data_IF_864525985910
#
_entry.id   IF_864525985910
#
_cell.length_a   1.000
_cell.length_b   1.000
_cell.length_c   1.000
_cell.angle_alpha   90.00
_cell.angle_beta   90.00
_cell.angle_gamma   90.00
#
_symmetry.space_group_name_H-M   'P 1'
#
loop_
_entity.id
_entity.type
_entity.pdbx_description
1 polymer ?
#
# COMPACT_ATOMS: atom_id res chain seq x y z
N UNK A 1 -6.24 -14.44 22.35
CA UNK A 1 -6.86 -14.48 20.98
C UNK A 1 -8.49 -14.26 20.93
N UNK A 2 -8.64 -13.19 19.32
CA UNK A 2 -7.54 -13.29 17.70
C UNK A 2 -6.82 -12.17 18.34
N UNK A 3 -6.18 -12.88 17.51
CA UNK A 3 -5.25 -11.84 17.80
C UNK A 3 -5.00 -10.81 15.98
N UNK A 4 -5.27 -9.50 16.01
CA UNK A 4 -5.54 -9.10 14.81
C UNK A 4 -4.78 -7.70 14.55
N UNK A 5 -4.47 -6.97 14.07
CA UNK A 5 -4.22 -5.80 13.63
C UNK A 5 -4.97 -4.96 12.21
N UNK A 6 -5.40 -4.07 12.23
CA UNK A 6 -5.98 -3.41 11.28
C UNK A 6 -5.35 -1.77 10.74
N UNK A 7 -5.45 -1.64 9.56
CA UNK A 7 -5.30 -0.46 8.65
C UNK A 7 -6.64 -0.07 8.60
N UNK A 8 -7.22 1.20 8.86
CA UNK A 8 -8.72 1.52 8.22
C UNK A 8 -8.54 2.77 7.89
N UNK A 9 -8.62 2.77 6.15
CA UNK A 9 -8.39 3.58 5.27
C UNK A 9 -9.34 4.28 4.88
N UNK A 10 -9.33 4.98 3.78
CA UNK A 10 -10.34 5.77 3.58
C UNK A 10 -11.24 4.88 2.98
N UNK A 11 -11.03 4.14 1.76
CA UNK A 11 -12.06 3.29 1.21
C UNK A 11 -11.54 2.32 1.50
N UNK A 12 -10.41 1.59 1.88
CA UNK A 12 -10.18 -0.10 2.16
C UNK A 12 -9.88 -0.18 3.35
N UNK A 13 -10.30 -1.31 4.30
CA UNK A 13 -9.73 -1.63 5.78
C UNK A 13 -9.02 -2.68 5.11
N UNK A 14 -7.65 -2.92 6.17
CA UNK A 14 -6.66 -3.89 5.52
C UNK A 14 -6.46 -4.64 7.11
N UNK A 15 -6.73 -6.10 7.27
CA UNK A 15 -6.76 -6.81 8.35
C UNK A 15 -5.48 -7.76 8.58
N UNK A 16 -4.78 -7.47 9.27
CA UNK A 16 -4.04 -9.37 9.66
C UNK A 16 -4.61 -9.64 10.53
N UNK A 17 -4.50 -11.21 10.21
CA UNK A 17 -4.89 -11.71 11.26
C UNK A 17 -3.92 -12.89 11.93
N UNK A 18 -3.73 -13.04 13.21
CA UNK A 18 -2.33 -14.17 13.33
C UNK A 18 -3.51 -15.67 13.84
N UNK A 19 -3.27 -16.78 13.43
CA UNK A 19 -3.75 -17.79 13.26
C UNK A 19 -2.69 -18.91 14.23
N UNK A 20 -2.90 -19.02 15.58
CA UNK A 20 -2.22 -20.26 15.79
C UNK A 20 -2.14 -21.87 15.59
N UNK A 21 -1.66 -22.70 15.04
CA UNK A 21 -1.16 -23.84 15.04
C UNK A 21 -0.62 -24.69 15.90
N UNK A 22 -0.32 -24.12 17.08
CA UNK A 22 0.57 -25.04 18.02
C UNK A 22 -0.35 -24.87 19.56
N UNK A 23 -1.40 -25.10 18.86
CA UNK A 23 -2.90 -25.06 20.57
C UNK A 23 -2.49 -26.52 20.82
N UNK A 24 -2.62 -26.60 22.41
CA UNK A 24 -2.44 -27.66 22.91
C UNK A 24 -4.12 -28.59 22.62
N UNK A 25 -4.47 -29.27 23.47
CA UNK A 25 -5.63 -30.00 23.84
C UNK A 25 -5.94 -29.80 24.45
N UNK A 26 -5.38 -28.95 26.16
CA UNK A 26 -6.45 -28.59 26.83
C UNK A 26 -6.50 -27.26 26.84
N UNK A 27 -5.42 -26.34 25.52
CA UNK A 27 -5.91 -25.04 25.40
C UNK A 27 -7.48 -24.93 24.09
N UNK A 28 -7.01 -26.41 23.55
CA UNK A 28 -8.98 -26.47 22.36
C UNK A 28 -9.70 -26.71 23.37
N UNK A 29 -9.83 -27.42 24.92
CA UNK A 29 -10.83 -27.52 25.22
C UNK A 29 -11.39 -26.25 26.45
N UNK A 30 -10.22 -25.68 26.51
CA UNK A 30 -10.47 -23.84 27.04
C UNK A 30 -11.28 -23.37 26.28
N UNK A 31 -10.85 -23.45 25.10
CA UNK A 31 -11.13 -22.11 24.01
C UNK A 31 -12.73 -22.36 23.59
N UNK A 32 -13.39 -20.86 24.02
CA UNK A 32 -15.06 -20.44 23.88
C UNK A 32 -15.41 -20.96 22.40
N UNK A 33 -16.41 -21.17 22.60
CA UNK A 33 -17.21 -21.78 21.24
C UNK A 33 -17.06 -20.03 20.16
N UNK A 34 -17.12 -19.32 20.53
CA UNK A 34 -16.91 -17.91 19.89
C UNK A 34 -15.95 -17.96 19.24
N UNK A 35 -14.25 -17.69 19.66
CA UNK A 35 -13.72 -18.25 19.23
C UNK A 35 -12.85 -18.93 18.05
N UNK A 36 -13.55 -20.20 18.43
CA UNK A 36 -13.31 -21.50 17.30
C UNK A 36 -14.31 -20.63 15.77
N UNK A 37 -15.48 -19.87 15.97
CA UNK A 37 -16.40 -20.03 15.06
C UNK A 37 -15.31 -18.98 14.00
N UNK A 38 -15.30 -17.73 14.94
CA UNK A 38 -14.46 -16.87 14.48
C UNK A 38 -12.91 -17.53 13.43
N UNK A 39 -12.32 -18.13 14.36
CA UNK A 39 -11.08 -18.64 13.48
C UNK A 39 -11.52 -19.81 12.26
N UNK A 40 -12.77 -20.11 12.29
CA UNK A 40 -12.72 -20.76 11.40
C UNK A 40 -13.75 -20.39 10.22
N UNK A 41 -14.15 -18.73 10.48
CA UNK A 41 -14.59 -17.93 9.25
C UNK A 41 -13.49 -17.66 8.82
N UNK A 42 -12.68 -17.27 9.33
CA UNK A 42 -11.76 -15.99 8.99
C UNK A 42 -10.54 -17.23 8.01
N UNK A 43 -10.43 -18.52 8.34
CA UNK A 43 -9.46 -19.24 7.68
C UNK A 43 -10.05 -20.11 6.38
N UNK A 44 -11.56 -20.17 6.53
CA UNK A 44 -11.93 -21.27 5.71
C UNK A 44 -12.64 -20.53 4.58
N UNK A 45 -12.43 -19.18 4.88
CA UNK A 45 -13.54 -18.42 3.39
C UNK A 45 -12.25 -17.61 2.86
N UNK A 46 -12.48 -17.48 1.73
CA UNK A 46 -11.42 -16.43 0.54
C UNK A 46 -12.51 -15.46 0.59
N UNK A 47 -13.56 -15.37 0.36
CA UNK A 47 -14.50 -14.03 0.42
C UNK A 47 -15.17 -13.34 1.23
N UNK A 48 -15.34 -12.48 1.42
CA UNK A 48 -16.78 -12.15 2.71
C UNK A 48 -17.49 -11.17 2.39
N UNK A 49 -18.50 -11.83 2.32
CA UNK A 49 -19.48 -10.58 1.79
C UNK A 49 -19.13 -10.74 -0.15
N UNK A 50 -19.94 -9.65 -0.69
CA UNK A 50 -19.89 -9.19 -2.26
C UNK A 50 -18.30 -8.71 -2.47
N UNK A 51 -17.62 -8.13 -1.57
CA UNK A 51 -16.55 -7.81 -1.90
C UNK A 51 -15.19 -7.90 -1.05
N UNK A 52 -15.66 -8.55 0.46
CA UNK A 52 -13.90 -8.91 1.39
C UNK A 52 -13.45 -9.94 0.70
N UNK A 53 -12.39 -10.17 0.64
CA UNK A 53 -10.91 -10.97 -0.17
C UNK A 53 -10.16 -11.39 1.32
N UNK A 54 -9.95 -12.37 1.46
CA UNK A 54 -8.55 -13.06 2.19
C UNK A 54 -7.77 -13.22 0.93
N UNK A 55 -6.90 -12.65 0.82
CA UNK A 55 -5.48 -12.33 -0.17
C UNK A 55 -4.92 -14.19 0.38
N UNK A 56 -5.13 -15.23 -0.17
CA UNK A 56 -4.68 -16.26 0.15
C UNK A 56 -3.19 -16.85 -0.39
N UNK A 57 -3.01 -15.60 -1.36
CA UNK A 57 -1.31 -16.36 -2.00
C UNK A 57 -0.29 -15.33 -1.09
N UNK A 58 -0.65 -14.36 -0.28
CA UNK A 58 -0.14 -13.75 0.43
C UNK A 58 0.40 -14.23 2.14
N UNK A 59 -0.35 -15.30 2.58
CA UNK A 59 -0.33 -16.26 3.74
C UNK A 59 1.25 -16.49 3.87
N UNK A 60 1.18 -15.83 5.20
CA UNK A 60 2.76 -16.27 5.54
C UNK A 60 2.33 -17.85 6.80
N UNK A 61 2.96 -18.69 6.35
CA UNK A 61 2.80 -19.91 7.14
C UNK A 61 3.34 -20.10 8.15
N UNK A 62 3.74 -20.85 8.92
CA UNK A 62 4.06 -21.58 10.41
C UNK A 62 5.61 -20.52 10.78
N UNK A 63 5.03 -19.22 11.08
CA UNK A 63 6.00 -18.50 11.65
C UNK A 63 5.85 -17.89 13.18
N UNK A 64 6.42 -17.47 13.76
CA UNK A 64 6.61 -17.44 15.43
C UNK A 64 6.41 -15.66 15.85
N UNK A 65 5.65 -15.67 16.41
CA UNK A 65 4.62 -14.46 16.93
C UNK A 65 4.23 -14.32 18.39
N UNK A 66 5.03 -13.75 19.16
CA UNK A 66 4.19 -13.71 20.56
C UNK A 66 4.74 -14.91 21.39
N UNK A 67 5.80 -15.84 20.41
CA UNK A 67 5.86 -17.08 21.33
C UNK A 67 5.00 -18.61 20.92
N UNK A 68 4.21 -17.97 19.95
CA UNK A 68 3.34 -18.75 19.05
C UNK A 68 3.76 -18.94 17.53
N UNK A 69 3.61 -20.36 17.40
CA UNK A 69 3.73 -20.88 15.94
C UNK A 69 2.35 -20.73 15.49
N UNK A 70 2.32 -19.97 14.02
CA UNK A 70 1.05 -20.13 13.35
C UNK A 70 0.99 -19.65 11.73
N UNK A 71 -0.30 -19.11 11.55
CA UNK A 71 0.07 -18.43 10.13
C UNK A 71 -0.74 -17.05 10.29
N UNK A 72 -0.01 -16.49 9.53
CA UNK A 72 -0.42 -15.10 9.24
C UNK A 72 -1.69 -14.70 8.13
N UNK A 73 -2.60 -14.16 8.16
CA UNK A 73 -3.53 -14.16 7.04
C UNK A 73 -3.77 -12.36 7.17
N UNK A 74 -3.98 -12.65 5.03
CA UNK A 74 -4.48 -10.71 4.63
C UNK A 74 -5.37 -10.53 4.52
N UNK A 75 -6.34 -9.91 4.79
CA UNK A 75 -7.63 -9.82 4.67
C UNK A 75 -8.00 -8.26 4.24
N UNK A 76 -9.14 -8.24 3.46
CA UNK A 76 -9.24 -6.49 2.85
C UNK A 76 -10.78 -6.92 2.52
N UNK A 77 -11.37 -5.19 2.60
CA UNK A 77 -12.77 -4.99 2.67
C UNK A 77 -12.77 -3.40 2.21
N UNK A 78 -13.78 -3.18 1.55
CA UNK A 78 -14.43 -1.73 1.55
C UNK A 78 -14.59 -1.05 3.03
N UNK A 79 -14.04 0.12 3.46
CA UNK A 79 -14.54 0.42 4.74
C UNK A 79 -15.75 0.45 4.55
N UNK A 80 -16.47 1.33 3.69
CA UNK A 80 -18.06 0.98 3.81
C UNK A 80 -18.87 0.15 4.76
N UNK A 81 -17.99 -1.39 4.38
CA UNK A 81 -18.38 -2.72 4.72
C UNK A 81 -18.60 -2.81 6.07
N UNK A 82 -17.46 -1.71 7.07
CA UNK A 82 -17.06 -1.72 8.25
C UNK A 82 -17.84 -2.13 9.63
N UNK A 83 -18.91 -1.43 9.17
CA UNK A 83 -20.25 -1.47 10.17
C UNK A 83 -20.75 -3.24 10.19
N UNK A 84 -21.08 -3.60 9.07
CA UNK A 84 -20.96 -5.28 8.80
C UNK A 84 -20.08 -6.06 9.89
N UNK A 85 -18.50 -5.30 9.61
CA UNK A 85 -17.75 -6.33 10.28
C UNK A 85 -17.04 -6.20 11.71
N UNK A 86 -18.15 -5.22 12.05
CA UNK A 86 -18.47 -4.74 13.58
C UNK A 86 -19.98 -5.59 14.23
N UNK A 87 -20.61 -5.57 13.63
CA UNK A 87 -22.00 -6.33 13.96
C UNK A 87 -21.53 -7.58 13.79
N UNK A 88 -20.53 -8.00 13.16
CA UNK A 88 -20.18 -10.12 13.11
C UNK A 88 -19.39 -10.04 14.48
N UNK A 89 -18.36 -9.01 14.62
CA UNK A 89 -17.83 -9.22 15.89
C UNK A 89 -18.72 -9.32 17.13
N UNK A 90 -19.87 -8.65 16.94
CA UNK A 90 -21.22 -8.66 18.00
C UNK A 90 -21.64 -9.89 18.38
N UNK A 91 -21.86 -10.51 16.97
CA UNK A 91 -22.58 -11.87 16.76
C UNK A 91 -21.73 -12.77 17.20
N UNK A 92 -20.42 -12.91 16.97
CA UNK A 92 -19.45 -13.88 17.27
C UNK A 92 -19.39 -13.53 18.94
N UNK A 93 -19.78 -12.64 19.79
CA UNK A 93 -19.17 -12.47 20.85
C UNK A 93 -17.98 -11.89 21.11
N UNK A 94 -17.06 -10.44 20.52
CA UNK A 94 -15.49 -10.21 20.24
C UNK A 94 -16.12 -9.75 22.06
N UNK A 95 -16.62 -8.79 22.16
CA UNK A 95 -16.27 -7.73 23.34
C UNK A 95 -16.37 -9.33 24.86
N UNK A 96 -16.97 -10.40 24.27
CA UNK A 96 -16.81 -11.52 26.10
C UNK A 96 -15.22 -11.94 25.96
N UNK A 97 -14.61 -11.84 24.63
CA UNK A 97 -12.93 -12.18 25.00
C UNK A 97 -11.95 -11.36 25.61
N UNK A 98 -12.65 -10.11 26.07
CA UNK A 98 -12.04 -8.95 26.54
C UNK A 98 -10.69 -8.76 25.43
N UNK A 99 -11.03 -8.50 23.92
CA UNK A 99 -9.75 -8.42 23.22
C UNK A 99 -9.93 -6.92 22.83
N UNK A 100 -8.78 -6.45 22.62
CA UNK A 100 -8.01 -4.97 22.25
C UNK A 100 -7.79 -5.47 20.98
N UNK A 101 -8.22 -4.09 20.33
CA UNK A 101 -8.21 -4.66 18.71
C UNK A 101 -6.93 -3.35 18.49
N UNK A 102 -6.09 -3.60 18.13
CA UNK A 102 -5.08 -2.36 17.35
C UNK A 102 -5.30 -2.00 16.03
N UNK A 103 -5.27 -0.82 16.10
CA UNK A 103 -5.69 -0.05 15.06
C UNK A 103 -5.27 1.38 14.35
N UNK A 104 -4.53 1.08 12.95
CA UNK A 104 -4.42 2.26 12.71
C UNK A 104 -4.81 3.19 11.41
N UNK A 105 -4.32 4.45 11.09
CA UNK A 105 -5.19 4.60 9.56
C UNK A 105 -6.24 6.04 10.17
N UNK A 106 -6.69 6.55 8.93
CA UNK A 106 -7.34 7.80 9.35
C UNK A 106 -8.88 7.31 10.38
N UNK A 107 -9.35 6.50 9.44
CA UNK A 107 -10.76 5.62 9.89
C UNK A 107 -10.43 5.05 11.53
N UNK A 108 -9.26 4.92 12.10
CA UNK A 108 -9.65 4.30 13.41
C UNK A 108 -10.46 5.34 13.99
N UNK A 109 -9.84 7.08 13.91
CA UNK A 109 -10.33 7.77 14.50
C UNK A 109 -12.14 8.36 14.23
N UNK A 110 -12.11 8.06 13.04
CA UNK A 110 -13.61 7.87 12.56
C UNK A 110 -14.38 6.84 13.49
N UNK A 111 -14.24 5.74 13.56
CA UNK A 111 -14.90 4.20 13.77
C UNK A 111 -14.70 4.18 15.48
N UNK A 112 -14.02 4.60 15.92
CA UNK A 112 -13.76 4.72 17.00
C UNK A 112 -15.31 4.80 17.90
N UNK A 113 -15.95 4.95 17.65
CA UNK A 113 -17.14 5.41 18.69
C UNK A 113 -17.83 4.06 18.19
N UNK A 114 -18.08 3.75 16.80
CA UNK A 114 -18.86 2.32 16.34
C UNK A 114 -18.28 1.11 17.19
N UNK A 115 -16.75 1.26 16.71
CA UNK A 115 -16.37 0.39 17.56
C UNK A 115 -16.70 0.02 19.17
N UNK A 116 -16.80 1.03 19.47
CA UNK A 116 -17.14 0.66 21.32
C UNK A 116 -18.96 0.81 21.59
N UNK A 117 -19.50 0.93 20.62
CA UNK A 117 -20.99 1.28 20.99
C UNK A 117 -21.70 0.12 20.15
N UNK A 118 -21.33 0.11 19.23
CA UNK A 118 -21.76 -1.10 18.27
C UNK A 118 -21.04 -2.57 18.51
N UNK A 119 -20.17 -2.70 18.67
CA UNK A 119 -19.31 -3.80 18.74
C UNK A 119 -18.80 -4.05 20.14
N UNK A 120 -18.80 -2.92 21.24
CA UNK A 120 -18.32 -3.19 23.17
C UNK A 120 -16.97 -3.60 22.50
N UNK A 121 -15.83 -2.91 21.83
CA UNK A 121 -14.82 -3.35 21.84
C UNK A 121 -14.14 -2.38 22.02
N UNK A 122 -13.09 -2.35 22.33
CA UNK A 122 -11.60 -0.71 22.78
C UNK A 122 -10.92 -1.10 21.75
N UNK A 123 -10.77 0.34 20.92
CA UNK A 123 -9.68 0.00 19.97
C UNK A 123 -8.53 0.88 20.31
N UNK A 124 -7.50 0.31 19.89
CA UNK A 124 -6.52 0.91 20.70
C UNK A 124 -5.39 1.24 19.15
N UNK A 125 -5.47 2.87 19.24
CA UNK A 125 -5.02 3.31 18.37
C UNK A 125 -3.49 3.22 18.12
N UNK A 126 -2.90 3.46 16.68
CA UNK A 126 -1.85 3.35 16.99
C UNK A 126 -0.91 4.52 15.77
N UNK A 127 0.31 5.06 16.02
CA UNK A 127 0.70 5.61 15.01
C UNK A 127 0.70 5.25 13.48
N UNK A 128 0.50 6.05 12.68
CA UNK A 128 0.55 5.31 11.21
C UNK A 128 1.88 4.64 10.68
N UNK A 129 2.62 5.64 11.03
CA UNK A 129 4.47 5.97 10.03
C UNK A 129 4.67 5.14 11.36
N UNK A 130 4.52 4.73 11.79
CA UNK A 130 5.32 3.82 13.20
C UNK A 130 4.52 2.06 12.30
N UNK A 131 3.26 2.56 12.40
CA UNK A 131 3.37 0.78 12.07
C UNK A 131 3.38 0.45 10.98
N UNK A 132 3.42 1.33 9.87
CA UNK A 132 4.27 1.36 8.26
C UNK A 132 5.49 0.29 8.42
N UNK A 133 6.54 1.37 9.41
CA UNK A 133 7.68 0.55 9.23
C UNK A 133 8.01 -1.03 9.96
N UNK A 134 7.20 -0.69 10.97
CA UNK A 134 7.65 -2.32 12.10
C UNK A 134 7.21 -3.22 11.20
N UNK A 135 5.59 -2.71 10.75
CA UNK A 135 5.23 -3.94 9.66
C UNK A 135 5.69 -4.46 8.52
N UNK A 136 6.69 -3.79 8.07
CA UNK A 136 7.20 -3.31 6.75
C UNK A 136 8.54 -4.62 7.04
N UNK A 137 9.34 -4.36 8.49
CA UNK A 137 10.54 -4.81 8.52
C UNK A 137 10.34 -6.27 9.20
N UNK A 138 9.04 -6.33 9.81
CA UNK A 138 8.96 -7.81 9.96
C UNK A 138 8.38 -8.82 8.64
N UNK A 139 7.49 -8.32 8.07
CA UNK A 139 7.68 -9.05 6.65
C UNK A 139 8.54 -9.26 6.10
N UNK A 140 9.34 -8.29 6.02
CA UNK A 140 10.98 -8.71 5.27
C UNK A 140 11.91 -9.63 6.53
N UNK A 141 11.58 -9.55 7.15
CA UNK A 141 12.30 -10.12 8.28
C UNK A 141 11.91 -11.88 7.94
N UNK A 142 10.50 -12.26 7.99
CA UNK A 142 9.91 -13.35 7.96
C UNK A 142 10.34 -14.16 6.59
N UNK A 143 10.00 -13.32 5.34
CA UNK A 143 9.83 -13.56 4.38
C UNK A 143 10.62 -14.97 3.55
N UNK A 144 11.75 -15.42 4.09
CA UNK A 144 12.92 -16.01 3.93
C UNK A 144 12.79 -16.99 3.65
N UNK A 145 11.92 -18.23 3.44
CA UNK A 145 11.46 -19.28 3.08
C UNK A 145 11.41 -19.35 1.44
N UNK A 146 12.24 -19.00 0.43
CA UNK A 146 11.74 -19.10 -0.77
C UNK A 146 11.30 -18.34 -1.68
N UNK A 147 10.87 -17.12 -1.36
CA UNK A 147 10.10 -16.19 -1.97
C UNK A 147 10.81 -14.83 -1.85
N UNK A 148 11.12 -13.81 -2.48
CA UNK A 148 11.56 -12.84 -1.99
C UNK A 148 10.39 -11.78 -2.16
N UNK A 149 10.57 -11.13 -0.80
CA UNK A 149 9.78 -10.04 -0.22
C UNK A 149 9.91 -8.91 -1.23
N UNK A 150 10.96 -8.80 -1.37
CA UNK A 150 11.36 -7.33 -2.52
C UNK A 150 11.85 -7.52 -3.67
N UNK A 151 11.15 -6.78 -4.85
CA UNK A 151 11.52 -6.79 -6.24
C UNK A 151 11.84 -5.55 -6.94
N UNK A 152 12.12 -5.39 -7.83
CA UNK A 152 12.35 -4.40 -8.69
C UNK A 152 12.14 -5.05 -10.55
N UNK A 153 12.29 -3.70 -11.01
CA UNK A 153 11.67 -3.95 -12.43
C UNK A 153 12.97 -4.15 -13.35
N UNK A 154 13.75 -4.89 -14.02
CA UNK A 154 14.66 -4.80 -14.54
C UNK A 154 14.37 -4.28 -15.98
N UNK A 155 15.15 -3.47 -16.70
CA UNK A 155 14.49 -2.61 -17.85
C UNK A 155 13.27 -2.27 -17.78
N UNK A 156 13.16 -1.35 -16.83
CA UNK A 156 11.92 -0.65 -16.89
C UNK A 156 11.83 0.77 -18.27
N UNK A 157 12.77 1.22 -18.73
CA UNK A 157 12.89 2.26 -19.59
C UNK A 157 12.68 1.45 -21.16
N UNK A 158 12.80 0.11 -21.12
CA UNK A 158 12.22 -0.75 -22.57
C UNK A 158 10.98 -1.69 -22.10
N UNK A 159 9.83 -1.32 -22.58
CA UNK A 159 8.74 -1.95 -21.84
C UNK A 159 8.74 -4.16 -22.46
N UNK A 160 9.42 -3.85 -23.83
CA UNK A 160 9.50 -5.18 -24.31
C UNK A 160 10.44 -6.35 -23.50
N UNK A 161 11.35 -6.00 -22.72
CA UNK A 161 12.33 -6.26 -21.59
C UNK A 161 12.21 -6.12 -20.38
N UNK A 162 10.88 -5.23 -20.02
CA UNK A 162 11.11 -4.95 -18.68
C UNK A 162 10.30 -6.19 -17.83
N UNK A 163 10.98 -6.49 -16.69
CA UNK A 163 10.58 -8.13 -16.03
C UNK A 163 10.92 -7.81 -14.46
N UNK A 164 10.20 -8.65 -13.77
CA UNK A 164 10.17 -8.11 -12.32
C UNK A 164 11.33 -9.63 -11.84
N UNK A 165 12.01 -8.60 -11.27
CA UNK A 165 13.54 -9.80 -10.26
C UNK A 165 12.89 -9.53 -8.94
N UNK A 166 13.48 -10.32 -8.25
CA UNK A 166 13.85 -10.43 -6.55
C UNK A 166 14.85 -9.41 -6.15
N UNK A 167 14.90 -9.10 -5.33
CA UNK A 167 16.08 -7.93 -4.61
C UNK A 167 16.28 -8.36 -3.38
N UNK A 168 17.23 -8.60 -3.16
CA UNK A 168 17.71 -8.99 -1.60
C UNK A 168 17.75 -7.80 -0.94
N UNK A 169 16.85 -7.76 0.27
CA UNK A 169 17.33 -6.50 1.38
C UNK A 169 17.84 -7.55 3.08
N UNK A 170 18.91 -8.29 2.61
CA UNK A 170 19.36 -8.89 3.56
C UNK A 170 19.80 -7.56 4.96
N UNK A 171 20.34 -6.80 4.42
CA UNK A 171 20.50 -5.40 5.30
C UNK A 171 20.15 -4.16 4.90
N UNK A 172 18.52 -4.35 5.45
CA UNK A 172 17.53 -2.89 4.78
C UNK A 172 18.34 -1.69 5.24
N UNK A 173 18.79 -1.18 5.70
CA UNK A 173 19.63 0.05 6.55
C UNK A 173 20.53 0.92 5.71
N UNK A 174 20.14 1.79 5.62
CA UNK A 174 19.51 2.67 5.43
C UNK A 174 18.10 2.65 4.12
N UNK A 175 17.26 2.99 4.59
CA UNK A 175 15.92 3.00 3.69
C UNK A 175 15.40 4.04 3.19
N UNK A 176 15.20 4.61 2.37
CA UNK A 176 14.01 5.57 2.01
C UNK A 176 12.60 4.74 1.50
N UNK A 177 11.98 4.98 2.48
CA UNK A 177 10.53 4.49 2.03
C UNK A 177 9.44 5.96 1.34
N UNK A 178 8.65 5.51 0.19
CA UNK A 178 8.15 6.43 -0.19
C UNK A 178 6.86 6.09 -0.14
N UNK A 179 5.12 6.49 0.50
CA UNK A 179 4.43 5.96 1.16
C UNK A 179 3.26 6.52 0.14
N UNK A 180 3.00 6.02 -0.70
CA UNK A 180 1.95 6.73 -1.79
C UNK A 180 0.80 6.36 -1.40
N UNK A 181 0.07 7.39 -0.65
CA UNK A 181 -1.59 7.44 -0.48
C UNK A 181 -2.47 8.22 -1.28
N UNK A 182 -3.39 8.96 -0.30
CA UNK A 182 -3.99 10.18 -0.46
C UNK A 182 -3.16 11.31 -0.79
N UNK A 183 -1.89 11.58 0.03
CA UNK A 183 -0.98 12.21 -0.12
C UNK A 183 0.04 11.32 -0.35
N UNK A 184 1.95 12.10 -0.46
CA UNK A 184 2.75 11.17 -0.39
C UNK A 184 3.48 11.35 0.73
N UNK A 185 3.94 10.55 1.51
CA UNK A 185 5.02 10.61 2.77
C UNK A 185 6.60 9.95 2.86
N UNK A 186 7.44 11.12 2.83
CA UNK A 186 8.53 10.01 2.30
C UNK A 186 9.41 10.02 3.79
N UNK A 187 10.00 8.47 4.07
CA UNK A 187 10.99 8.58 5.81
C UNK A 187 12.32 7.92 4.98
N UNK A 188 13.00 8.97 6.41
CA UNK A 188 14.50 7.92 5.93
C UNK A 188 14.40 6.83 7.54
N UNK A 189 14.73 5.65 6.64
CA UNK A 189 15.04 4.62 7.85
C UNK A 189 15.90 4.33 8.15
N UNK A 190 17.18 4.79 9.06
CA UNK A 190 18.53 4.42 9.65
C UNK A 190 18.14 2.52 10.00
N UNK A 191 17.35 3.08 10.98
CA UNK A 191 17.59 1.58 11.88
C UNK A 191 15.84 1.00 12.24
N UNK A 192 15.72 0.19 12.80
CA UNK A 192 14.26 -0.04 13.41
C UNK A 192 14.02 0.78 14.32
N UNK A 193 15.17 1.42 15.39
CA UNK A 193 14.17 2.39 16.11
C UNK A 193 14.74 4.13 15.82
N UNK A 194 15.19 4.23 14.44
CA UNK A 194 15.80 5.35 14.18
C UNK A 194 15.46 6.10 12.90
N UNK A 195 14.45 6.34 12.31
CA UNK A 195 13.15 6.50 11.24
C UNK A 195 12.76 7.86 11.80
N UNK A 196 12.77 8.59 10.69
CA UNK A 196 12.08 10.33 10.42
C UNK A 196 10.84 10.18 9.40
N UNK A 197 10.39 11.07 9.41
CA UNK A 197 9.59 11.71 7.87
C UNK A 197 10.08 12.74 7.43
N UNK A 198 10.82 12.78 6.36
CA UNK A 198 11.63 13.75 5.42
C UNK A 198 10.88 14.96 4.92
N UNK A 199 9.91 14.40 4.06
CA UNK A 199 8.91 15.63 3.56
C UNK A 199 7.57 14.96 3.41
N UNK A 200 6.53 15.53 2.86
CA UNK A 200 5.70 14.59 2.17
C UNK A 200 4.76 15.94 1.54
N UNK A 201 3.67 15.42 0.48
CA UNK A 201 3.22 16.19 -0.45
C UNK A 201 1.69 15.64 -0.57
N UNK A 202 0.96 16.73 -0.82
CA UNK A 202 0.08 16.21 -0.81
C UNK A 202 -0.71 16.10 -2.39
N UNK A 203 0.13 16.13 -3.23
CA UNK A 203 0.18 15.82 -4.82
C UNK A 203 0.34 14.46 -5.50
N UNK A 204 0.36 13.61 -4.58
CA UNK A 204 0.07 12.18 -4.93
C UNK A 204 -1.13 11.96 -5.38
N UNK A 205 -1.87 11.38 -4.87
CA UNK A 205 -3.11 10.31 -5.29
C UNK A 205 -4.65 11.43 -5.24
N UNK A 206 -4.22 12.55 -4.35
CA UNK A 206 -5.17 13.24 -4.62
C UNK A 206 -5.47 14.33 -6.01
N UNK A 207 -4.28 14.47 -5.93
CA UNK A 207 -4.37 15.23 -7.24
C UNK A 207 -4.37 14.24 -8.32
N UNK A 208 -4.15 13.37 -8.39
CA UNK A 208 -4.87 12.71 -9.15
C UNK A 208 -6.07 12.21 -9.12
N UNK A 209 -6.76 12.10 -8.42
CA UNK A 209 -8.10 11.43 -8.81
C UNK A 209 -8.98 12.91 -8.85
N UNK A 210 -8.19 13.72 -8.58
CA UNK A 210 -9.27 15.18 -8.87
C UNK A 210 -8.40 15.15 -10.33
N UNK A 211 -7.54 14.67 -10.72
CA UNK A 211 -7.07 15.14 -12.24
C UNK A 211 -8.04 13.88 -13.29
N UNK A 212 -8.38 13.08 -12.69
CA UNK A 212 -8.71 12.34 -13.35
C UNK A 212 -10.17 12.07 -13.31
N UNK A 213 -11.14 12.64 -12.45
CA UNK A 213 -11.81 13.44 -12.25
C UNK A 213 -12.15 14.38 -13.15
N UNK A 214 -11.52 15.17 -13.08
CA UNK A 214 -11.83 16.45 -13.61
C UNK A 214 -10.85 15.95 -15.70
N UNK A 215 -10.70 15.14 -15.31
CA UNK A 215 -10.40 15.11 -16.85
C UNK A 215 -11.10 13.68 -17.77
N UNK A 216 -11.56 13.37 -17.39
CA UNK A 216 -11.46 11.84 -17.62
C UNK A 216 -13.16 11.07 -16.77
N UNK A 217 -13.66 11.84 -16.06
CA UNK A 217 -14.54 11.50 -16.12
C UNK A 217 -14.96 10.26 -15.41
N UNK A 218 -13.90 9.32 -15.42
CA UNK A 218 -13.50 8.51 -14.58
C UNK A 218 -14.17 8.70 -12.67
N UNK A 219 -14.14 8.59 -12.45
CA UNK A 219 -14.69 8.95 -10.64
C UNK A 219 -13.85 7.68 -10.45
N UNK A 220 -13.84 7.06 -10.51
CA UNK A 220 -13.00 5.96 -9.63
C UNK A 220 -11.41 5.83 -9.86
N UNK A 221 -11.44 5.54 -9.08
CA UNK A 221 -9.50 5.66 -9.97
C UNK A 221 -9.44 4.55 -9.83
N UNK A 222 -9.68 3.35 -9.90
CA UNK A 222 -9.56 2.22 -10.42
C UNK A 222 -9.82 1.97 -11.70
N UNK A 223 -11.21 2.89 -12.02
CA UNK A 223 -11.15 2.66 -13.83
C UNK A 223 -10.24 4.02 -14.07
N UNK A 224 -9.55 4.30 -13.93
CA UNK A 224 -8.78 5.32 -13.83
C UNK A 224 -7.48 4.72 -14.58
N UNK A 225 -7.01 3.79 -13.82
CA UNK A 225 -5.96 3.10 -14.20
C UNK A 225 -6.26 2.06 -15.09
N UNK A 226 -7.18 1.60 -14.67
CA UNK A 226 -7.11 0.44 -16.45
C UNK A 226 -7.39 1.64 -17.60
N UNK A 227 -7.83 2.29 -17.24
CA UNK A 227 -7.87 3.20 -18.57
C UNK A 227 -6.21 3.38 -19.35
N UNK A 228 -5.44 3.51 -18.42
CA UNK A 228 -4.37 4.21 -18.25
C UNK A 228 -3.48 2.69 -18.58
N UNK A 229 -3.76 1.72 -18.32
CA UNK A 229 -3.47 0.79 -19.16
C UNK A 229 -3.24 0.72 -20.42
N UNK A 230 -4.53 0.33 -20.79
CA UNK A 230 -4.99 0.67 -22.12
C UNK A 230 -4.44 1.84 -23.19
N UNK A 231 -4.56 2.57 -22.33
CA UNK A 231 -3.96 3.63 -23.28
C UNK A 231 -3.01 3.74 -23.90
N UNK A 232 -2.27 3.91 -24.14
CA UNK A 232 -1.32 4.09 -24.59
C UNK A 232 -0.58 5.10 -23.78
N UNK A 233 -0.11 5.46 -23.23
CA UNK A 233 0.58 6.38 -22.36
C UNK A 233 1.41 6.93 -23.62
N UNK A 234 2.07 6.41 -24.52
CA UNK A 234 2.60 6.79 -25.73
C UNK A 234 1.70 8.21 -26.32
N UNK A 235 0.70 7.92 -26.28
CA UNK A 235 0.59 9.54 -27.09
C UNK A 235 0.72 10.39 -25.93
N UNK A 236 0.74 10.40 -25.02
CA UNK A 236 0.49 11.68 -24.15
C UNK A 236 1.58 11.18 -23.33
N UNK A 237 2.20 10.66 -23.51
CA UNK A 237 3.78 10.35 -22.97
C UNK A 237 4.59 11.09 -24.23
N UNK A 238 4.06 10.94 -25.11
CA UNK A 238 4.91 11.31 -26.51
C UNK A 238 4.56 12.55 -26.26
N UNK A 239 3.56 13.02 -26.12
CA UNK A 239 3.38 14.89 -25.92
C UNK A 239 4.70 15.34 -24.62
N UNK A 240 4.34 14.63 -23.86
CA UNK A 240 5.34 15.08 -22.74
C UNK A 240 7.03 14.86 -22.72
N UNK A 241 7.23 13.63 -23.70
CA UNK A 241 7.88 13.37 -23.77
C UNK A 241 8.56 14.11 -25.03
N UNK A 242 7.74 14.36 -25.69
CA UNK A 242 8.23 14.98 -26.71
C UNK A 242 8.96 16.72 -26.18
N UNK A 243 8.04 16.81 -25.27
CA UNK A 243 7.93 17.77 -24.82
C UNK A 243 9.22 18.02 -23.54
N UNK A 244 9.42 16.94 -23.25
CA UNK A 244 10.47 16.86 -21.93
C UNK A 244 11.60 15.90 -22.74
N UNK A 245 11.24 15.06 -23.55
CA UNK A 245 12.54 15.03 -24.02
C UNK A 245 13.51 16.01 -24.85
N UNK A 246 13.18 16.87 -24.94
CA UNK A 246 13.77 17.48 -25.29
C UNK A 246 14.24 18.64 -24.34
N UNK A 247 13.98 18.49 -23.65
CA UNK A 247 14.54 18.98 -22.90
C UNK A 247 14.55 18.58 -21.37
N UNK A 248 14.72 17.43 -22.00
CA UNK A 248 15.13 17.01 -21.05
C UNK A 248 15.49 17.24 -19.32
N UNK A 249 16.40 17.97 -19.64
CA UNK A 249 16.79 18.32 -19.09
C UNK A 249 16.18 19.28 -18.49
N UNK A 250 15.90 19.71 -18.45
CA UNK A 250 15.18 20.72 -17.76
C UNK A 250 14.05 19.40 -16.81
N UNK A 251 14.21 18.86 -16.36
CA UNK A 251 13.80 18.43 -15.11
C UNK A 251 13.37 18.96 -14.91
N UNK A 252 12.61 19.76 -14.52
CA UNK A 252 11.76 20.61 -14.14
C UNK A 252 10.80 20.92 -15.37
N UNK A 253 11.23 20.72 -16.29
CA UNK A 253 10.42 21.36 -17.32
C UNK A 253 9.47 19.66 -17.39
N UNK A 254 10.26 18.85 -16.96
CA UNK A 254 9.50 17.41 -17.53
C UNK A 254 8.56 17.80 -16.70
N UNK A 255 8.39 18.23 -16.02
CA UNK A 255 7.27 17.57 -14.65
C UNK A 255 6.44 19.07 -14.78
N UNK A 256 6.83 19.61 -15.93
CA UNK A 256 6.25 21.30 -16.28
C UNK A 256 5.38 20.72 -17.59
N UNK A 257 6.37 20.25 -17.65
CA UNK A 257 5.32 19.38 -19.50
C UNK A 257 4.71 18.51 -18.91
N UNK A 258 4.84 17.60 -18.16
CA UNK A 258 3.91 16.64 -17.85
C UNK A 258 2.56 17.69 -17.29
N UNK A 259 2.49 18.61 -16.62
CA UNK A 259 1.69 19.21 -16.18
C UNK A 259 0.66 20.15 -17.40
N UNK A 260 1.57 20.11 -18.12
CA UNK A 260 1.25 20.54 -19.52
C UNK A 260 0.13 19.86 -20.26
N UNK A 261 0.74 19.05 -19.87
CA UNK A 261 0.44 17.82 -21.13
C UNK A 261 -0.95 17.66 -20.24
N UNK A 262 -1.23 17.48 -19.04
CA UNK A 262 -2.42 17.33 -18.39
C UNK A 262 -3.49 18.67 -18.65
N UNK A 263 -2.63 19.42 -18.35
CA UNK A 263 -3.62 20.55 -18.93
C UNK A 263 -3.79 20.94 -19.84
N UNK A 264 -3.20 20.39 -20.89
CA UNK A 264 -3.29 20.49 -22.44
C UNK A 264 -4.41 19.53 -23.11
N UNK A 265 -4.89 18.62 -22.36
CA UNK A 265 -5.52 17.69 -21.86
C UNK A 265 -7.06 18.37 -21.76
N UNK A 266 -6.86 19.04 -20.83
CA UNK A 266 -7.82 19.32 -20.28
C UNK A 266 -8.57 20.39 -21.02
N UNK A 267 -7.59 21.22 -21.56
CA UNK A 267 -8.24 21.99 -22.48
C UNK A 267 -8.35 22.19 -23.98
N UNK A 268 -8.06 21.00 -24.18
CA UNK A 268 -8.11 20.85 -25.15
C UNK A 268 -9.03 20.16 -25.33
N UNK A 269 -9.88 21.60 -25.45
CA UNK A 269 -11.28 20.84 -26.14
C UNK A 269 -11.26 19.15 -26.88
N UNK A 270 -10.64 19.37 -26.73
CA UNK A 270 -10.85 18.03 -27.54
C UNK A 270 -11.07 16.87 -26.61
N UNK A 271 -11.35 17.26 -25.76
CA UNK A 271 -12.01 16.03 -25.00
C UNK A 271 -12.57 14.97 -25.76
N UNK A 272 -12.72 14.98 -26.26
CA UNK A 272 -13.79 14.39 -27.19
C UNK A 272 -12.52 13.39 -28.13
N UNK A 273 -12.08 13.82 -28.21
CA UNK A 273 -10.88 13.50 -29.06
C UNK A 273 -9.59 12.58 -28.38
N UNK A 274 -9.72 12.91 -27.72
CA UNK A 274 -8.49 12.38 -26.19
C UNK A 274 -9.40 11.15 -25.69
N UNK A 275 -9.37 10.30 -26.16
CA UNK A 275 -9.60 9.82 -25.40
C UNK A 275 -9.22 9.71 -23.53
N UNK A 276 -10.10 9.79 -22.82
CA UNK A 276 -9.84 9.68 -21.36
C UNK A 276 -9.02 9.02 -20.99
N UNK A 277 -8.42 7.62 -21.55
CA UNK A 277 -7.23 6.70 -21.14
C UNK A 277 -6.10 7.78 -21.53
N UNK A 278 -6.19 8.66 -22.07
CA UNK A 278 -4.91 9.22 -22.44
C UNK A 278 -4.66 10.41 -21.72
N UNK A 279 -5.54 10.60 -21.02
CA UNK A 279 -5.67 11.81 -19.54
C UNK A 279 -5.48 11.07 -18.68
N UNK A 280 -6.09 10.20 -18.39
CA UNK A 280 -5.10 9.04 -17.15
C UNK A 280 -3.53 8.55 -17.50
N UNK A 281 -3.65 8.25 -18.02
CA UNK A 281 -1.86 7.92 -18.54
C UNK A 281 -1.53 9.20 -18.33
N UNK A 282 -1.53 10.20 -18.79
CA UNK A 282 -1.26 11.59 -18.93
C UNK A 282 -0.85 11.79 -17.28
N UNK A 283 -1.98 12.49 -16.64
CA UNK A 283 -1.88 12.50 -15.30
C UNK A 283 -0.93 11.00 -14.08
N UNK A 284 -1.27 9.65 -15.01
CA UNK A 284 -0.22 9.34 -13.68
C UNK A 284 0.92 9.39 -14.27
N UNK A 285 1.36 9.34 -15.58
CA UNK A 285 3.01 9.72 -15.43
C UNK A 285 3.18 11.16 -15.08
N UNK A 286 2.80 12.44 -15.21
CA UNK A 286 2.98 13.63 -14.55
C UNK A 286 2.75 13.10 -13.14
N UNK A 287 2.03 12.06 -12.29
CA UNK A 287 2.50 12.23 -11.00
C UNK A 287 3.60 11.35 -10.38
N UNK A 288 3.69 9.89 -11.27
CA UNK A 288 4.94 9.22 -11.09
C UNK A 288 6.00 10.37 -11.66
N UNK A 289 6.49 10.47 -12.36
CA UNK A 289 7.76 11.56 -12.85
C UNK A 289 7.90 12.61 -11.44
N UNK A 290 6.87 13.01 -10.64
CA UNK A 290 6.78 14.59 -10.04
C UNK A 290 7.22 13.25 -8.58
N UNK A 291 6.93 12.16 -8.42
CA UNK A 291 7.37 11.59 -7.14
C UNK A 291 8.46 10.96 -7.38
N UNK A 292 8.83 10.71 -8.67
CA UNK A 292 10.22 10.12 -9.01
C UNK A 292 11.30 11.07 -8.45
N UNK A 293 11.18 12.43 -9.21
CA UNK A 293 11.98 13.36 -8.87
C UNK A 293 11.92 13.36 -7.14
N UNK A 294 11.20 13.56 -6.53
CA UNK A 294 11.12 14.01 -5.22
C UNK A 294 12.06 13.14 -4.34
N UNK A 295 11.37 11.73 -4.78
CA UNK A 295 11.76 10.71 -3.92
C UNK A 295 13.88 10.45 -4.49
N UNK A 296 14.39 11.04 -5.84
CA UNK A 296 15.27 11.21 -5.84
C UNK A 296 15.98 12.25 -5.06
N UNK A 297 15.69 13.35 -4.65
CA UNK A 297 16.27 14.43 -4.47
C UNK A 297 16.36 14.28 -2.87
N UNK A 298 15.41 13.52 -1.94
CA UNK A 298 15.30 12.85 -0.86
C UNK A 298 16.74 11.80 -0.82
N UNK A 299 16.81 11.01 -1.69
CA UNK A 299 17.27 9.57 -1.22
C UNK A 299 18.89 10.81 -1.34
N UNK A 300 19.25 11.26 -2.49
CA UNK A 300 20.62 12.49 -2.57
C UNK A 300 20.89 12.60 -1.03
N UNK A 301 19.77 13.82 -0.54
CA UNK A 301 19.99 14.65 0.44
C UNK A 301 20.06 14.06 2.06
N UNK A 302 19.59 12.40 1.98
CA UNK A 302 19.89 11.74 2.93
C UNK A 302 21.11 10.65 2.69
N UNK A 303 21.14 10.96 1.76
CA UNK A 303 22.81 9.55 1.43
C UNK A 303 21.93 8.08 1.07
N UNK A 304 20.86 7.73 1.10
CA UNK A 304 20.15 6.84 1.00
C UNK A 304 20.46 6.33 -0.40
N UNK A 305 20.59 4.93 -0.98
CA UNK A 305 20.64 4.64 -2.14
C UNK A 305 19.51 3.21 -2.42
N UNK A 306 18.93 3.19 -1.63
CA UNK A 306 17.39 2.31 -1.56
C UNK A 306 16.31 2.71 -1.68
N UNK A 307 15.25 2.91 -2.30
CA UNK A 307 13.81 3.30 -2.25
C UNK A 307 12.88 2.57 -2.52
N UNK A 308 12.19 2.35 -1.24
CA UNK A 308 11.13 1.41 -1.42
C UNK A 308 9.45 2.04 -2.06
N UNK A 309 8.81 2.04 -2.72
CA UNK A 309 7.66 2.36 -2.94
C UNK A 309 6.53 1.63 -2.34
N UNK A 310 5.63 2.21 -1.64
CA UNK A 310 4.60 1.63 -0.93
C UNK A 310 3.78 2.58 -0.81
N UNK A 311 2.49 1.96 -0.68
CA UNK A 311 0.91 2.72 -0.55
C UNK A 311 0.01 1.93 -1.68
N UNK A 312 -1.15 2.96 -1.35
CA UNK A 312 -2.54 2.34 -1.73
C UNK A 312 -2.05 2.57 -3.72
N UNK A 313 -1.39 3.30 -3.70
CA UNK A 313 -1.80 4.20 -5.44
C UNK A 313 -0.87 2.64 -6.08
N UNK A 314 -0.08 1.82 -5.61
CA UNK A 314 0.47 1.00 -6.06
C UNK A 314 -0.31 -0.05 -6.67
N UNK A 315 -1.63 -0.51 -5.78
CA UNK A 315 -2.85 -1.80 -5.76
C UNK A 315 -3.62 -1.27 -6.91
N UNK A 316 -3.26 -0.78 -7.53
CA UNK A 316 -3.98 0.46 -8.77
C UNK A 316 -3.76 -0.78 -10.06
N UNK A 317 -2.94 -0.79 -10.46
CA UNK A 317 -2.35 -1.81 -11.61
C UNK A 317 -0.30 -1.75 -11.47
N UNK A 318 0.32 -2.51 -12.42
CA UNK A 318 1.97 -2.88 -12.59
C UNK A 318 2.01 -1.69 -13.06
N UNK A 319 1.03 -0.85 -13.89
CA UNK A 319 1.53 0.47 -14.94
C UNK A 319 2.25 1.48 -14.12
N UNK A 320 1.45 1.83 -13.25
CA UNK A 320 1.95 3.10 -11.82
C UNK A 320 3.15 2.54 -11.55
N UNK A 321 3.54 1.20 -10.83
CA UNK A 321 4.83 0.46 -10.51
C UNK A 321 5.73 0.97 -11.62
N UNK A 322 5.39 0.51 -12.87
CA UNK A 322 6.48 0.69 -13.68
C UNK A 322 6.93 1.94 -14.20
N UNK A 323 6.07 2.72 -13.57
CA UNK A 323 5.75 4.37 -14.39
C UNK A 323 6.95 4.73 -13.32
N UNK A 324 6.44 4.51 -11.81
CA UNK A 324 7.71 5.42 -11.05
C UNK A 324 9.15 4.44 -11.36
N UNK A 325 8.98 3.39 -11.78
CA UNK A 325 10.52 2.21 -11.53
C UNK A 325 11.12 3.64 -12.99
N UNK A 326 10.58 3.80 -13.94
CA UNK A 326 11.14 4.37 -15.14
C UNK A 326 11.17 5.78 -14.42
N UNK A 327 10.21 6.60 -13.76
CA UNK A 327 11.23 8.01 -13.42
C UNK A 327 12.14 8.17 -12.42
N UNK A 328 12.10 6.94 -11.54
CA UNK A 328 13.24 7.36 -10.65
C UNK A 328 14.56 7.46 -11.40
N UNK A 329 14.19 6.19 -12.13
CA UNK A 329 15.91 5.83 -13.30
C UNK A 329 16.48 6.90 -13.80
N UNK A 330 14.96 7.48 -14.59
CA UNK A 330 15.40 8.85 -14.90
C UNK A 330 15.88 9.54 -14.48
N UNK A 331 15.65 10.11 -13.45
CA UNK A 331 15.90 10.99 -12.71
C UNK A 331 17.35 11.06 -11.68
N UNK A 332 17.14 9.80 -11.28
CA UNK A 332 18.77 9.12 -10.54
C UNK A 332 19.62 9.10 -12.33
N UNK A 333 19.47 8.78 -13.42
CA UNK A 333 20.37 8.26 -14.14
C UNK A 333 20.76 7.24 -13.81
N UNK A 334 19.91 6.41 -13.71
CA UNK A 334 20.46 4.98 -13.08
C UNK A 334 21.04 4.61 -11.99
N UNK A 335 21.39 5.55 -11.11
CA UNK A 335 21.57 5.13 -9.92
C UNK A 335 20.71 4.68 -9.03
N UNK A 336 19.23 4.95 -8.95
CA UNK A 336 18.65 4.37 -8.05
C UNK A 336 17.44 3.21 -8.97
N UNK A 337 17.23 2.30 -7.70
CA UNK A 337 16.56 1.25 -8.53
C UNK A 337 15.52 1.01 -7.62
N UNK A 338 13.95 1.44 -8.36
CA UNK A 338 12.94 1.24 -7.30
C UNK A 338 12.30 0.44 -6.95
N UNK A 339 12.10 -0.34 -5.23
CA UNK A 339 11.93 -1.48 -5.12
C UNK A 339 10.57 -1.33 -4.51
N UNK A 340 10.02 -2.76 -4.89
CA UNK A 340 8.52 -2.77 -4.67
C UNK A 340 8.04 -4.10 -3.38
N UNK A 341 7.45 -3.91 -2.95
CA UNK A 341 7.23 -5.35 -1.71
C UNK A 341 5.61 -6.39 -2.04
N UNK A 342 5.83 -7.90 -2.07
CA UNK A 342 4.78 -8.31 -2.34
C UNK A 342 3.57 -8.03 -1.14
N UNK A 343 4.18 -7.66 -0.41
CA UNK A 343 2.67 -7.54 0.49
C UNK A 343 2.56 -6.22 0.66
N UNK A 344 2.12 -5.68 -0.24
CA UNK A 344 1.80 -4.12 -0.48
C UNK A 344 0.61 -3.81 -0.11
N UNK A 345 0.32 -2.77 0.68
CA UNK A 345 -1.23 -2.47 1.19
C UNK A 345 -1.45 -2.84 2.56
N UNK A 346 -0.54 -3.88 3.53
CA UNK A 346 -0.94 -4.61 4.60
C UNK A 346 0.00 -3.88 5.72
N UNK A 347 1.18 -3.68 5.55
CA UNK A 347 2.41 -3.36 5.95
C UNK A 347 1.60 -2.62 7.80
N UNK A 348 0.86 -1.54 7.43
CA UNK A 348 0.10 -1.41 8.54
C UNK A 348 -0.49 -2.18 9.20
N UNK A 349 -1.45 -2.51 8.78
CA UNK A 349 -2.27 -3.59 9.80
C UNK A 349 -1.13 -4.64 10.19
N UNK A 350 -0.33 -5.32 9.65
CA UNK A 350 0.79 -5.88 10.73
C UNK A 350 1.69 -5.35 11.76
N UNK A 351 2.25 -3.95 10.82
CA UNK A 351 2.52 -3.19 12.48
C UNK A 351 1.34 -2.80 14.06
N UNK A 352 0.43 -2.73 13.63
CA UNK A 352 -0.71 -2.50 14.49
C UNK A 352 -0.88 -3.99 15.29
N UNK A 353 -1.00 -5.15 14.53
CA UNK A 353 -0.88 -6.12 15.27
C UNK A 353 0.66 -6.46 15.92
N UNK A 354 1.52 -5.78 15.52
CA UNK A 354 2.85 -6.42 16.31
C UNK A 354 2.72 -5.23 17.51
N UNK A 355 1.76 -4.28 17.51
CA UNK A 355 1.59 -3.52 18.57
C UNK A 355 0.62 -4.06 19.97
N UNK A 356 0.41 -5.26 19.73
CA UNK A 356 -0.88 -5.68 21.15
C UNK A 356 -0.29 -6.12 22.22
N UNK A 357 -0.25 -5.90 23.14
CA UNK A 357 -0.14 -6.06 24.41
C UNK A 357 0.90 -7.30 24.56
N UNK A 358 1.86 -7.51 25.05
CA UNK A 358 2.58 -8.87 24.87
C UNK A 358 1.68 -10.15 26.36
N UNK A 359 0.97 -10.64 25.51
CA UNK A 359 0.84 -12.08 26.41
C UNK A 359 1.51 -13.07 26.40
N UNK A 360 2.53 -12.83 27.51
CA UNK A 360 3.31 -13.64 28.23
C UNK A 360 2.73 -14.01 29.47
#
# INVERSE_FOLDING_TARGET
FPWFGMDIGGTLVKLSYFEPIDITAEEEQEEVESLKSIRKYLTSNVAYGSTGIRDVHLELKDLTLFGRRGNLHFIRFPTQDLPTFIQMGRDKNFSTLHTVLCATGGGAYKFEKDFRTXGNLHLNKRHDLDCLVKGLLYIDSVSLNGQAECYYFANASEPERCQKMPFNLDDPYPLLVVNIGSGVSILAVHSKDNYKRVTGTXXXXXXXXXXXXXXXXXXXXXXXXXXXXXXXXXXXXXXXXXXXXXXXXXXXXXXXXXXXXXXXXXXXXXXXXXXXXXXXXXTLVTITNNIGSVARMCAVNEKINRVVFVGNFLRVNTLSMKLLAYALDYWSKGQLKALFLEHEGYFGAVGALLGLPNFS
#
